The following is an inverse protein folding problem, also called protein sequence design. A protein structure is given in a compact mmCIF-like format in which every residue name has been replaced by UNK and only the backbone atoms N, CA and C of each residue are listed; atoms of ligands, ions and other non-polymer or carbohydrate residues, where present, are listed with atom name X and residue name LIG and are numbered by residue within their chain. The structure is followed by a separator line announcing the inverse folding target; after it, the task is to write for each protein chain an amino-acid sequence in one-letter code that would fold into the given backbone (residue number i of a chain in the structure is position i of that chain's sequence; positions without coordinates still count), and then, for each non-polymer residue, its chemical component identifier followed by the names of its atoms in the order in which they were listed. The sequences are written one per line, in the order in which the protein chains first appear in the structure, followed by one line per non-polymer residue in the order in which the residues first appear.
data_IF_592208713081
#
_entry.id   IF_592208713081
#
_cell.length_a   1.000
_cell.length_b   1.000
_cell.length_c   1.000
_cell.angle_alpha   90.00
_cell.angle_beta   90.00
_cell.angle_gamma   90.00
#
_symmetry.space_group_name_H-M   'P 1'
#
loop_
_entity.id
_entity.type
_entity.pdbx_description
1 polymer ?
#
# COMPACT_ATOMS: atom_id res chain seq x y z
N UNK A 1 -19.01 -19.16 2.03
CA UNK A 1 -18.64 -17.98 0.83
C UNK A 1 -17.43 -16.92 1.56
N UNK A 2 -16.49 -16.71 1.00
CA UNK A 2 -15.81 -15.67 1.57
C UNK A 2 -16.31 -14.09 0.93
N UNK A 3 -16.69 -13.38 1.49
CA UNK A 3 -16.97 -11.68 0.82
C UNK A 3 -15.77 -10.79 1.15
N UNK A 4 -15.45 -10.44 -0.59
CA UNK A 4 -14.45 -9.72 -0.57
C UNK A 4 -14.64 -8.09 -0.25
N UNK A 5 -14.54 -7.62 0.64
CA UNK A 5 -14.65 -6.07 0.86
C UNK A 5 -14.01 -5.05 0.70
N UNK A 6 -13.85 -4.03 0.02
CA UNK A 6 -12.97 -3.27 -0.44
C UNK A 6 -12.52 -2.25 1.10
N UNK A 7 -11.54 -2.29 1.32
CA UNK A 7 -10.78 -1.67 2.13
C UNK A 7 -9.90 -0.62 2.10
N UNK A 8 -9.67 0.47 2.42
CA UNK A 8 -8.42 1.52 2.39
C UNK A 8 -7.58 1.43 3.04
N UNK A 9 -6.15 0.87 2.29
CA UNK A 9 -4.68 0.58 3.23
C UNK A 9 -3.86 1.59 3.49
N UNK A 10 -4.02 2.48 2.92
CA UNK A 10 -2.99 4.21 3.16
C UNK A 10 -4.11 5.57 3.49
N UNK A 11 -3.81 6.18 4.07
CA UNK A 11 -4.22 7.62 4.40
C UNK A 11 -3.92 8.51 3.11
N UNK A 12 -2.58 8.73 3.03
CA UNK A 12 -1.83 9.53 2.37
C UNK A 12 -2.53 10.39 1.06
N UNK A 13 -2.45 11.75 1.33
CA UNK A 13 -3.03 12.18 -0.30
C UNK A 13 -2.31 12.00 -1.89
N UNK A 14 -0.82 11.56 -1.46
CA UNK A 14 -0.28 11.49 -2.61
C UNK A 14 -0.92 10.08 -3.16
N UNK A 15 -0.69 10.30 -4.76
CA UNK A 15 -0.48 8.58 -5.30
C UNK A 15 0.09 7.62 -4.77
N UNK A 16 -0.49 6.36 -4.49
CA UNK A 16 0.66 4.96 -4.15
C UNK A 16 0.41 4.17 -4.93
N UNK A 17 1.40 3.54 -5.65
CA UNK A 17 1.60 2.48 -6.55
C UNK A 17 2.41 1.46 -6.09
N UNK A 18 2.26 0.42 -7.29
CA UNK A 18 3.46 -0.66 -7.42
C UNK A 18 3.39 -1.75 -6.03
N UNK A 19 1.76 -1.85 -5.78
CA UNK A 19 1.92 -2.93 -4.41
C UNK A 19 2.27 -4.11 -4.75
N UNK A 20 3.14 -4.71 -3.69
CA UNK A 20 3.59 -6.04 -3.09
C UNK A 20 3.31 -6.96 -1.58
N UNK A 21 2.53 -7.81 -1.82
CA UNK A 21 2.60 -8.45 -0.52
C UNK A 21 4.04 -8.80 -0.19
N UNK A 22 4.23 -8.79 1.46
CA UNK A 22 5.15 -9.73 1.76
C UNK A 22 5.12 -11.19 1.88
N UNK A 23 5.67 -12.01 2.15
CA UNK A 23 5.98 -13.49 1.85
C UNK A 23 4.92 -14.06 3.04
N UNK A 24 4.74 -13.20 4.38
CA UNK A 24 4.10 -14.03 5.02
C UNK A 24 2.65 -13.34 5.06
N UNK A 25 2.60 -12.14 4.48
CA UNK A 25 1.07 -11.66 3.98
C UNK A 25 0.46 -11.13 4.53
N UNK A 26 1.55 -10.50 5.99
CA UNK A 26 0.86 -9.71 6.87
C UNK A 26 1.08 -8.04 6.48
N UNK A 27 2.18 -7.65 5.52
CA UNK A 27 2.40 -6.25 5.07
C UNK A 27 2.15 -5.87 3.49
N UNK A 28 1.57 -4.76 3.06
CA UNK A 28 1.49 -4.19 1.58
C UNK A 28 3.09 -3.02 1.65
N UNK A 29 4.08 -3.69 0.93
CA UNK A 29 4.78 -2.71 0.10
C UNK A 29 4.32 -1.94 -1.10
N UNK A 30 4.41 -0.93 -0.82
CA UNK A 30 4.19 -0.02 -2.25
C UNK A 30 5.07 1.73 -1.86
N UNK A 31 4.85 1.80 -3.48
CA UNK A 31 6.09 3.25 -4.09
C UNK A 31 4.95 4.25 -3.62
N UNK A 32 5.08 5.43 -3.11
CA UNK A 32 4.08 6.46 -2.60
C UNK A 32 5.34 7.81 -3.28
N UNK A 33 4.47 9.14 -4.05
CA UNK A 33 5.42 9.84 -4.52
C UNK A 33 5.02 11.31 -3.50
N UNK A 34 5.83 11.44 -2.63
CA UNK A 34 5.50 12.16 -1.78
C UNK A 34 6.89 13.15 -1.73
N UNK A 35 6.28 14.64 -2.15
CA UNK A 35 7.36 15.08 -1.53
C UNK A 35 7.85 15.21 -2.96
N UNK A 36 7.56 15.33 -4.57
CA UNK A 36 8.33 14.81 -5.47
C UNK A 36 8.98 13.72 -5.96
N UNK A 37 8.98 13.19 -4.79
CA UNK A 37 10.15 11.85 -4.59
C UNK A 37 9.67 10.56 -4.26
N UNK A 38 9.80 9.10 -5.24
CA UNK A 38 9.52 8.09 -4.77
C UNK A 38 9.98 7.41 -3.56
N UNK A 39 9.42 7.22 -2.80
CA UNK A 39 9.76 6.17 -1.59
C UNK A 39 9.17 4.68 -0.99
N UNK A 40 9.40 4.18 -0.88
CA UNK A 40 8.74 2.86 -0.41
C UNK A 40 8.57 2.90 1.19
N UNK A 41 6.94 2.62 0.98
CA UNK A 41 6.39 2.83 2.03
C UNK A 41 5.82 0.97 2.66
N UNK A 42 5.24 0.70 3.61
CA UNK A 42 4.60 -0.67 3.51
C UNK A 42 3.36 -0.25 5.35
N UNK A 43 2.32 -0.98 4.70
CA UNK A 43 0.98 -1.24 5.65
C UNK A 43 1.60 -0.95 7.22
N UNK A 44 1.06 -0.26 8.29
CA UNK A 44 1.30 -1.09 9.32
C UNK A 44 1.03 -2.38 9.82
#
# INVERSE_FOLDING_TARGET
MRRFSRVRLTQHPAGDMAPVWSADGQRVFYLSRRNMRYTLYATA
#
